data_IF_100109516777
#
_entry.id   IF_100109516777
#
_cell.length_a   1.000
_cell.length_b   1.000
_cell.length_c   1.000
_cell.angle_alpha   90.00
_cell.angle_beta   90.00
_cell.angle_gamma   90.00
#
_symmetry.space_group_name_H-M   'P 1'
#
loop_
_entity.id
_entity.type
_entity.pdbx_description
1 polymer ?
#
# COMPACT_ATOMS: atom_id res chain seq x y z
N UNK A 1 1.31 13.84 11.09
CA UNK A 1 -0.19 13.53 12.00
C UNK A 1 -1.13 14.24 12.51
N UNK A 2 -0.28 15.67 13.16
CA UNK A 2 -0.60 16.62 14.01
C UNK A 2 -1.69 17.36 12.61
N UNK A 3 -0.48 18.10 12.03
CA UNK A 3 -1.65 19.15 11.01
C UNK A 3 -2.58 18.24 10.63
N UNK A 4 -2.69 17.33 10.20
CA UNK A 4 -4.63 16.65 9.43
C UNK A 4 -5.17 16.90 10.65
N UNK A 5 -4.61 16.24 11.78
CA UNK A 5 -5.98 16.69 13.16
C UNK A 5 -5.90 18.19 13.20
N UNK A 6 -5.31 19.00 13.18
CA UNK A 6 -5.54 20.54 13.08
C UNK A 6 -6.87 20.56 12.06
N UNK A 7 -5.91 20.26 11.19
CA UNK A 7 -7.03 20.92 9.16
C UNK A 7 -8.50 20.04 10.01
N UNK A 8 -8.55 18.56 10.59
CA UNK A 8 -10.18 18.36 10.54
C UNK A 8 -11.16 19.02 11.85
N UNK A 9 -9.96 19.46 12.78
CA UNK A 9 -10.76 20.79 14.15
C UNK A 9 -11.43 21.42 13.61
N UNK A 10 -10.86 22.09 12.67
CA UNK A 10 -10.63 23.36 11.93
C UNK A 10 -12.57 22.95 11.13
N UNK A 11 -12.10 22.32 9.96
CA UNK A 11 -13.19 22.00 9.24
C UNK A 11 -14.17 21.57 10.19
N UNK A 12 -14.35 20.60 11.22
CA UNK A 12 -15.09 20.33 12.14
C UNK A 12 -16.30 21.90 12.66
N UNK A 13 -15.22 22.76 12.85
CA UNK A 13 -15.88 23.73 13.65
C UNK A 13 -16.25 24.65 12.46
N UNK A 14 -16.54 24.66 11.26
CA UNK A 14 -17.46 25.44 9.99
C UNK A 14 -16.53 26.15 9.16
N UNK A 15 -14.73 25.58 8.89
CA UNK A 15 -13.83 25.99 8.50
C UNK A 15 -14.31 25.91 6.94
N UNK A 16 -13.57 26.45 6.00
CA UNK A 16 -13.24 25.87 5.11
C UNK A 16 -12.32 25.74 4.48
N UNK A 17 -11.61 24.30 4.72
CA UNK A 17 -10.41 23.87 4.75
C UNK A 17 -10.10 23.11 3.12
N UNK A 18 -8.70 23.49 2.86
CA UNK A 18 -8.27 22.98 1.87
C UNK A 18 -7.22 22.15 2.23
N UNK A 19 -7.48 20.87 1.89
CA UNK A 19 -6.57 19.76 2.84
C UNK A 19 -4.89 19.60 1.60
N UNK A 20 -4.03 20.16 1.85
CA UNK A 20 -2.43 19.53 1.03
C UNK A 20 -1.30 19.25 2.16
N UNK A 21 -1.71 18.92 3.34
CA UNK A 21 -1.24 18.28 4.06
C UNK A 21 -0.58 16.85 4.28
N UNK A 22 -1.85 15.92 3.03
CA UNK A 22 -1.49 14.65 2.71
C UNK A 22 -1.58 14.37 1.47
N UNK A 23 -0.77 13.60 0.77
CA UNK A 23 -1.37 13.21 -0.86
C UNK A 23 -1.75 11.88 -0.46
N UNK A 24 -3.10 11.60 -0.85
CA UNK A 24 -3.12 10.37 -1.33
C UNK A 24 -4.42 10.51 -2.23
N UNK A 25 -4.43 9.56 -2.99
CA UNK A 25 -5.77 9.39 -4.36
C UNK A 25 -7.03 9.35 -3.84
N UNK A 26 -7.79 10.61 -4.87
CA UNK A 26 -9.04 10.59 -4.94
C UNK A 26 -10.14 9.76 -4.97
N UNK A 27 -9.64 8.64 -5.51
CA UNK A 27 -10.49 7.18 -5.68
C UNK A 27 -9.88 5.93 -5.01
N UNK A 28 -11.08 5.39 -5.22
CA UNK A 28 -10.56 4.17 -4.36
C UNK A 28 -10.03 2.76 -5.05
N UNK A 29 -9.23 1.91 -4.37
CA UNK A 29 -8.44 0.71 -4.91
C UNK A 29 -9.25 0.09 -5.96
N UNK A 30 -8.51 -0.18 -6.87
CA UNK A 30 -9.07 -0.52 -8.11
C UNK A 30 -9.76 -1.90 -7.52
N UNK A 31 -10.59 -2.36 -8.11
CA UNK A 31 -11.90 -3.42 -8.32
C UNK A 31 -11.00 -4.76 -8.17
N UNK A 32 -10.13 -4.90 -8.91
CA UNK A 32 -9.28 -6.04 -8.82
C UNK A 32 -8.25 -6.67 -7.28
N UNK A 33 -8.05 -5.41 -7.05
CA UNK A 33 -7.10 -5.25 -5.73
C UNK A 33 -7.77 -5.83 -4.82
N UNK A 34 -9.23 -4.94 -4.59
CA UNK A 34 -10.03 -5.43 -3.83
C UNK A 34 -10.60 -7.07 -3.69
N UNK A 35 -11.03 -7.49 -4.58
CA UNK A 35 -11.42 -8.97 -4.77
C UNK A 35 -10.49 -10.18 -4.44
N UNK A 36 -8.62 -9.62 -4.69
CA UNK A 36 -7.66 -10.25 -4.50
C UNK A 36 -7.41 -10.39 -2.55
N UNK A 37 -7.93 -8.82 -2.23
CA UNK A 37 -7.69 -8.78 -0.81
C UNK A 37 -9.03 -9.51 -0.22
N UNK A 38 -10.21 -9.57 -0.46
CA UNK A 38 -11.54 -9.97 -0.07
C UNK A 38 -10.67 -11.85 0.01
N UNK A 39 -10.57 -12.34 -0.95
CA UNK A 39 -10.30 -13.66 -0.76
C UNK A 39 -9.10 -14.37 -0.73
N UNK A 40 -7.93 -13.69 -0.09
CA UNK A 40 -6.99 -13.55 0.97
C UNK A 40 -7.54 -13.97 2.29
N UNK A 41 -8.34 -12.61 2.16
CA UNK A 41 -8.83 -12.83 4.16
C UNK A 41 -10.09 -13.85 4.06
N UNK A 42 -10.41 -14.51 3.67
CA UNK A 42 -11.29 -15.17 3.11
C UNK A 42 -10.37 -16.73 3.49
N UNK A 43 -9.82 -16.74 2.45
CA UNK A 43 -8.43 -17.97 2.36
C UNK A 43 -8.04 -18.00 4.21
N UNK A 44 -7.91 -16.77 5.13
CA UNK A 44 -6.85 -17.45 5.99
C UNK A 44 -5.42 -16.65 5.82
N UNK A 45 -5.51 -15.92 5.02
CA UNK A 45 -3.74 -15.51 4.91
C UNK A 45 -3.88 -14.45 6.27
N UNK A 46 -3.65 -14.04 7.42
CA UNK A 46 -3.83 -13.12 8.33
C UNK A 46 -2.60 -13.64 9.34
N UNK A 47 -1.99 -14.52 9.16
CA UNK A 47 -0.72 -14.72 9.77
C UNK A 47 0.55 -14.18 9.43
N UNK A 48 1.50 -14.19 10.57
CA UNK A 48 2.69 -13.79 10.56
C UNK A 48 3.28 -14.36 9.18
N UNK A 49 4.23 -13.61 8.58
CA UNK A 49 5.13 -13.54 7.36
C UNK A 49 6.50 -13.73 7.37
N UNK A 50 7.56 -14.22 6.58
CA UNK A 50 8.73 -14.28 7.02
C UNK A 50 9.18 -12.79 7.08
N UNK A 51 10.17 -12.22 7.32
CA UNK A 51 10.43 -11.14 7.89
C UNK A 51 10.67 -9.69 6.44
N UNK A 52 11.05 -10.58 5.17
CA UNK A 52 11.34 -9.80 3.72
C UNK A 52 10.14 -9.92 3.20
N UNK A 53 8.74 -10.37 3.44
CA UNK A 53 7.43 -10.80 3.12
C UNK A 53 7.20 -11.76 2.45
N UNK A 54 6.28 -12.13 1.91
CA UNK A 54 5.91 -13.40 1.14
C UNK A 54 6.43 -13.82 -0.15
N UNK A 55 7.49 -15.02 -0.34
CA UNK A 55 8.35 -15.12 -1.49
C UNK A 55 7.17 -15.34 -2.65
N UNK A 56 5.91 -15.47 -2.65
CA UNK A 56 5.10 -15.62 -3.47
C UNK A 56 5.10 -13.66 -4.40
N UNK A 57 4.81 -13.25 -3.18
CA UNK A 57 5.29 -11.51 -3.57
C UNK A 57 6.13 -10.79 -4.26
N UNK A 58 7.37 -11.35 -3.60
CA UNK A 58 8.79 -10.84 -3.77
C UNK A 58 8.75 -11.40 -5.54
N UNK A 59 8.77 -12.79 -6.01
CA UNK A 59 8.86 -13.15 -6.86
C UNK A 59 8.05 -12.17 -8.12
N UNK A 60 6.42 -12.00 -7.37
CA UNK A 60 5.62 -11.18 -8.68
C UNK A 60 6.24 -9.81 -8.54
N UNK A 61 6.62 -9.09 -7.96
CA UNK A 61 7.36 -7.96 -7.94
C UNK A 61 8.77 -8.11 -8.89
N UNK A 62 9.47 -9.11 -8.80
CA UNK A 62 10.61 -8.96 -9.83
C UNK A 62 10.17 -9.74 -10.85
N UNK A 63 9.39 -10.37 -11.35
CA UNK A 63 8.16 -10.72 -12.43
C UNK A 63 8.15 -9.44 -13.13
N UNK A 64 7.48 -8.61 -11.98
CA UNK A 64 6.71 -7.10 -12.97
C UNK A 64 7.80 -6.24 -13.59
N UNK A 65 8.80 -6.00 -13.04
CA UNK A 65 10.41 -5.42 -13.31
C UNK A 65 10.67 -5.85 -14.87
N UNK A 66 10.86 -6.99 -14.44
CA UNK A 66 11.32 -7.82 -15.80
C UNK A 66 10.23 -7.85 -16.81
N UNK A 67 9.04 -7.96 -16.60
CA UNK A 67 8.43 -7.35 -17.67
C UNK A 67 8.26 -6.11 -18.68
N UNK A 68 7.79 -5.40 -17.72
CA UNK A 68 7.76 -3.86 -18.05
C UNK A 68 8.83 -3.15 -17.82
N UNK A 69 10.37 -3.17 -17.54
CA UNK A 69 11.20 -2.39 -17.25
C UNK A 69 12.81 -3.01 -17.67
N UNK A 70 12.00 -4.96 -18.51
CA UNK A 70 13.61 -5.62 -18.86
C UNK A 70 14.44 -5.58 -18.13
N UNK A 71 14.20 -5.61 -16.42
CA UNK A 71 15.45 -5.68 -15.48
C UNK A 71 15.06 -7.06 -14.57
N UNK A 72 16.24 -7.88 -14.53
CA UNK A 72 16.68 -8.86 -14.37
C UNK A 72 16.89 -8.58 -12.22
N UNK A 73 16.25 -8.86 -11.97
CA UNK A 73 15.95 -8.28 -10.51
C UNK A 73 15.85 -10.36 -9.44
N UNK A 74 16.81 -10.25 -8.99
CA UNK A 74 16.43 -11.61 -7.79
C UNK A 74 15.76 -11.26 -6.75
N UNK A 75 14.53 -12.08 -6.71
CA UNK A 75 13.22 -12.07 -5.90
C UNK A 75 14.06 -11.34 -4.26
N UNK A 76 15.62 -12.08 -4.13
CA UNK A 76 16.33 -12.00 -2.59
C UNK A 76 16.48 -10.16 -2.20
N UNK A 77 16.41 -9.50 -3.46
CA UNK A 77 17.03 -8.18 -3.18
C UNK A 77 15.41 -7.39 -2.97
N UNK A 78 14.20 -7.89 -1.90
CA UNK A 78 13.19 -7.53 -2.25
C UNK A 78 12.82 -7.61 -1.27
N UNK A 79 12.59 -6.35 -0.29
CA UNK A 79 11.72 -6.13 0.65
C UNK A 79 10.17 -5.73 0.68
N UNK A 80 9.66 -6.07 1.61
CA UNK A 80 7.89 -5.88 1.63
C UNK A 80 8.38 -5.03 2.83
N UNK A 81 8.20 -3.47 3.36
CA UNK A 81 7.27 -2.89 4.30
C UNK A 81 6.09 -2.67 4.15
N UNK A 82 5.55 -2.22 5.83
CA UNK A 82 4.60 -1.76 5.72
C UNK A 82 3.76 -0.10 5.68
N UNK A 83 4.52 0.06 4.21
CA UNK A 83 4.13 1.61 3.61
C UNK A 83 5.39 2.21 3.18
N UNK A 84 5.11 3.10 2.44
CA UNK A 84 7.07 4.02 2.33
C UNK A 84 7.94 4.57 3.55
N UNK A 85 7.52 4.88 4.75
CA UNK A 85 8.29 5.08 5.46
C UNK A 85 8.47 4.15 6.22
N UNK A 86 8.49 3.03 6.39
CA UNK A 86 9.46 2.13 7.45
C UNK A 86 10.26 1.23 6.03
#
# INVERSE_FOLDING_TARGET
MALLQRANELQAEGHDVIHLEIGEPDFNTAEPIIQAGHAALAAGHTRYTAARGLPALREAIAGYYGSHYGLDINPERIMITPGGSA
#
